data_IF_598553868240
#
_entry.id   IF_598553868240
#
_cell.length_a   1.000
_cell.length_b   1.000
_cell.length_c   1.000
_cell.angle_alpha   90.00
_cell.angle_beta   90.00
_cell.angle_gamma   90.00
#
_symmetry.space_group_name_H-M   'P 1'
#
loop_
_entity.id
_entity.type
_entity.pdbx_description
1 polymer ?
#
# COMPACT_ATOMS: atom_id res chain seq x y z
N UNK A 1 -10.23 34.57 17.73
CA UNK A 1 -10.11 34.33 16.23
C UNK A 1 -9.11 33.32 16.60
N UNK A 2 -9.74 31.89 15.92
CA UNK A 2 -8.50 30.65 16.00
C UNK A 2 -7.51 30.99 14.83
N UNK A 3 -6.68 31.07 15.42
CA UNK A 3 -5.76 31.11 14.00
C UNK A 3 -6.03 29.78 12.98
N UNK A 4 -6.25 30.72 11.47
CA UNK A 4 -5.61 29.49 10.11
C UNK A 4 -4.33 29.22 10.66
N UNK A 5 -4.29 27.75 10.90
CA UNK A 5 -3.18 27.01 10.72
C UNK A 5 -2.45 26.52 9.71
N UNK A 6 -2.18 27.32 8.88
CA UNK A 6 -1.59 27.11 7.48
C UNK A 6 -0.36 26.19 7.68
N UNK A 7 -0.39 25.30 6.65
CA UNK A 7 0.93 24.24 6.66
C UNK A 7 1.92 24.93 7.18
N UNK A 8 2.59 23.73 8.03
CA UNK A 8 4.26 24.53 8.08
C UNK A 8 4.89 24.46 6.69
N UNK A 9 5.86 25.51 6.49
CA UNK A 9 6.03 25.70 5.38
C UNK A 9 7.66 24.69 5.12
N UNK A 10 8.23 24.59 6.43
CA UNK A 10 9.30 23.46 6.75
C UNK A 10 8.78 22.41 7.59
N UNK A 11 8.67 21.26 6.73
CA UNK A 11 8.16 19.96 7.12
C UNK A 11 9.28 19.35 8.36
N UNK A 12 10.82 19.25 7.92
CA UNK A 12 11.72 18.53 8.56
C UNK A 12 12.12 18.81 9.87
N UNK A 13 11.20 19.95 10.85
CA UNK A 13 10.95 20.00 12.27
C UNK A 13 9.99 19.41 12.76
N UNK A 14 9.11 19.03 11.67
CA UNK A 14 8.09 17.91 12.23
C UNK A 14 8.56 16.61 12.22
N UNK A 15 9.08 15.92 11.81
CA UNK A 15 9.67 14.50 11.23
C UNK A 15 10.20 13.93 12.79
N UNK A 16 9.90 13.01 13.10
CA UNK A 16 10.14 11.81 14.30
C UNK A 16 10.70 10.57 14.08
N UNK A 17 11.46 9.97 15.25
CA UNK A 17 11.93 9.32 14.67
C UNK A 17 10.53 8.01 14.88
N UNK A 18 10.45 6.66 14.05
CA UNK A 18 9.63 5.92 14.08
C UNK A 18 10.46 4.27 14.14
N UNK A 19 10.49 3.74 15.02
CA UNK A 19 10.80 2.02 14.51
C UNK A 19 9.09 0.99 15.08
N UNK A 20 9.22 0.06 14.24
CA UNK A 20 8.12 -0.81 14.19
C UNK A 20 7.90 -1.54 13.23
N UNK A 21 6.61 -2.45 13.40
CA UNK A 21 6.25 -3.07 12.14
C UNK A 21 4.90 -2.56 11.69
N UNK A 22 4.65 -3.35 10.16
CA UNK A 22 3.30 -3.04 9.54
C UNK A 22 3.18 -4.44 9.30
N UNK A 23 2.05 -4.41 8.51
CA UNK A 23 1.16 -5.36 7.86
C UNK A 23 1.06 -4.71 6.05
N UNK A 24 0.98 -5.79 5.25
CA UNK A 24 0.76 -5.44 3.54
C UNK A 24 0.10 -6.83 3.13
N UNK A 25 -0.73 -6.27 2.23
CA UNK A 25 -1.87 -7.23 2.33
C UNK A 25 -1.42 -7.17 0.57
N UNK A 26 -1.00 -8.79 -0.28
CA UNK A 26 -0.40 -8.69 -1.96
C UNK A 26 -1.58 -9.97 -1.92
N UNK A 27 -1.63 -10.13 -3.16
CA UNK A 27 -2.60 -11.48 -3.95
C UNK A 27 -1.18 -12.93 -3.60
N UNK A 28 -1.89 -13.79 -3.10
CA UNK A 28 -1.58 -14.87 -2.98
C UNK A 28 -0.21 -15.39 -3.49
N UNK A 29 1.04 -15.69 -2.72
CA UNK A 29 2.59 -15.50 -3.79
C UNK A 29 2.75 -17.08 -3.94
N UNK A 30 1.34 -18.01 -4.04
CA UNK A 30 1.58 -19.37 -4.40
C UNK A 30 0.16 -19.56 -5.47
N UNK A 31 -0.30 -18.69 -5.80
CA UNK A 31 -0.80 -18.55 -6.83
C UNK A 31 -0.29 -18.22 -8.35
N UNK A 32 -0.34 -19.25 -9.27
CA UNK A 32 0.21 -19.39 -10.67
C UNK A 32 -0.66 -18.33 -11.58
N UNK A 33 -0.99 -17.62 -11.51
CA UNK A 33 -2.30 -16.56 -12.59
C UNK A 33 -1.79 -17.30 -13.85
N UNK A 34 -0.42 -17.76 -14.47
CA UNK A 34 -0.51 -17.27 -15.55
C UNK A 34 -0.48 -18.64 -16.34
N UNK A 35 -0.39 -19.51 -15.44
CA UNK A 35 -0.85 -20.76 -16.12
C UNK A 35 -2.52 -21.10 -16.66
N UNK A 36 -3.12 -20.40 -15.99
CA UNK A 36 -4.86 -20.19 -16.41
C UNK A 36 -4.55 -19.76 -17.84
N UNK A 37 -3.53 -18.40 -18.04
CA UNK A 37 -3.33 -17.83 -19.30
C UNK A 37 -3.21 -18.43 -20.02
N UNK A 38 -2.00 -19.63 -19.97
CA UNK A 38 -1.22 -20.29 -20.64
C UNK A 38 -2.38 -21.37 -21.13
N UNK A 39 -3.87 -21.47 -20.81
CA UNK A 39 -4.32 -23.04 -20.96
C UNK A 39 -3.72 -24.01 -20.36
N UNK A 40 -3.36 -24.05 -19.40
CA UNK A 40 -3.06 -25.08 -18.55
C UNK A 40 -1.69 -25.96 -18.98
N UNK A 41 -0.95 -25.06 -19.90
CA UNK A 41 -0.21 -25.41 -20.46
C UNK A 41 1.49 -25.43 -20.21
N UNK A 42 2.56 -26.30 -19.28
CA UNK A 42 3.27 -25.59 -18.37
C UNK A 42 4.70 -24.67 -20.01
N UNK A 43 4.64 -25.11 -20.78
CA UNK A 43 5.31 -24.49 -21.84
C UNK A 43 5.15 -23.49 -22.06
N UNK A 44 4.04 -22.73 -22.56
CA UNK A 44 3.36 -22.08 -22.63
C UNK A 44 3.92 -20.70 -21.31
N UNK A 45 3.68 -21.26 -20.62
CA UNK A 45 3.50 -21.13 -18.86
C UNK A 45 4.82 -20.30 -19.21
N UNK A 46 6.29 -21.31 -19.16
CA UNK A 46 7.23 -20.56 -18.86
C UNK A 46 7.64 -19.61 -20.04
N UNK A 47 7.20 -19.69 -21.05
CA UNK A 47 7.32 -18.61 -22.46
C UNK A 47 6.77 -17.32 -21.56
N UNK A 48 5.64 -17.64 -21.75
CA UNK A 48 5.21 -16.32 -20.94
C UNK A 48 5.90 -15.31 -19.54
N UNK A 49 6.07 -16.44 -18.17
CA UNK A 49 7.09 -15.63 -17.27
C UNK A 49 7.94 -15.29 -17.75
N UNK A 50 8.78 -15.95 -18.72
CA UNK A 50 10.21 -15.41 -19.24
C UNK A 50 10.20 -14.03 -19.83
N UNK A 51 9.13 -13.99 -20.69
CA UNK A 51 8.01 -12.76 -21.29
C UNK A 51 8.52 -11.48 -20.31
N UNK A 52 7.24 -11.89 -19.50
CA UNK A 52 7.11 -11.24 -18.24
C UNK A 52 8.27 -10.61 -17.57
N UNK A 53 9.40 -11.75 -17.13
CA UNK A 53 10.62 -11.13 -16.70
C UNK A 53 11.48 -10.61 -17.44
N UNK A 54 11.22 -10.36 -18.63
CA UNK A 54 11.74 -10.03 -19.55
C UNK A 54 11.84 -7.96 -19.54
N UNK A 55 10.21 -8.09 -19.32
CA UNK A 55 9.91 -6.97 -19.15
C UNK A 55 9.96 -5.73 -18.04
N UNK A 56 10.09 -6.58 -17.01
CA UNK A 56 9.65 -6.15 -15.58
C UNK A 56 10.81 -4.75 -15.33
N UNK A 57 10.10 -3.57 -14.73
CA UNK A 57 11.29 -2.31 -14.56
C UNK A 57 12.55 -3.11 -13.58
N UNK A 58 14.18 -2.39 -13.69
CA UNK A 58 14.98 -3.27 -12.88
C UNK A 58 14.87 -2.56 -11.33
N UNK A 59 15.05 -3.10 -10.15
CA UNK A 59 14.69 -2.84 -9.02
C UNK A 59 16.21 -1.11 -8.57
N UNK A 60 15.20 -0.13 -8.06
CA UNK A 60 16.55 0.50 -8.33
C UNK A 60 17.90 0.45 -6.97
N UNK A 61 18.91 0.82 -6.86
CA UNK A 61 20.02 0.61 -6.51
C UNK A 61 19.90 0.32 -4.59
N UNK A 62 18.99 1.67 -4.29
CA UNK A 62 18.16 1.55 -2.58
C UNK A 62 18.04 0.42 -2.38
N UNK A 63 16.93 -0.48 -3.19
CA UNK A 63 16.27 -1.81 -3.04
C UNK A 63 16.92 -2.62 -2.62
N UNK A 64 18.28 -3.10 -3.15
CA UNK A 64 18.93 -4.14 -3.41
C UNK A 64 19.24 -4.87 -3.12
N UNK A 65 19.18 -5.49 -2.56
CA UNK A 65 18.97 -6.59 -1.46
C UNK A 65 17.92 -7.16 -0.31
N UNK A 66 16.69 -6.19 -0.77
CA UNK A 66 15.44 -6.26 -0.06
C UNK A 66 14.91 -7.86 -0.27
N UNK A 67 13.99 -8.37 0.45
CA UNK A 67 13.16 -9.50 0.24
C UNK A 67 12.33 -8.62 -1.42
N UNK A 68 11.54 -9.58 -1.90
CA UNK A 68 11.43 -9.41 -3.05
C UNK A 68 9.78 -8.18 -2.72
N UNK A 69 9.12 -9.06 -1.83
CA UNK A 69 8.15 -8.13 -1.50
C UNK A 69 8.04 -6.90 -0.84
N UNK A 70 9.57 -6.34 -0.21
CA UNK A 70 9.58 -5.46 0.29
C UNK A 70 10.68 -4.41 -1.09
N UNK A 71 10.94 -5.17 -1.86
CA UNK A 71 11.92 -4.20 -2.96
C UNK A 71 11.04 -3.89 -4.25
N UNK A 72 10.47 -5.02 -4.63
CA UNK A 72 9.27 -4.82 -5.86
C UNK A 72 8.50 -3.50 -5.78
N UNK A 73 7.63 -2.99 -4.70
CA UNK A 73 6.73 -2.02 -4.81
C UNK A 73 8.13 -0.32 -5.32
N UNK A 74 8.91 -0.46 -5.26
CA UNK A 74 9.99 0.58 -5.94
C UNK A 74 10.22 0.32 -7.15
N UNK A 75 10.03 -0.21 -7.81
CA UNK A 75 10.04 -0.50 -9.56
C UNK A 75 9.33 -0.08 -10.18
N UNK A 76 7.54 -0.51 -9.81
CA UNK A 76 6.90 0.01 -10.96
C UNK A 76 6.10 1.19 -11.24
N UNK A 77 5.82 2.32 -12.25
CA UNK A 77 5.17 3.25 -12.30
C UNK A 77 3.91 3.46 -11.76
N UNK A 78 3.67 4.18 -11.46
CA UNK A 78 1.82 4.57 -10.84
C UNK A 78 0.74 4.03 -11.74
N UNK A 79 -0.45 3.92 -11.86
CA UNK A 79 -1.70 3.53 -12.24
C UNK A 79 -1.94 4.88 -12.95
N UNK A 80 -1.76 5.24 -14.44
CA UNK A 80 -2.43 6.36 -15.00
C UNK A 80 -4.29 6.24 -14.79
N UNK A 81 -3.84 7.92 -15.10
CA UNK A 81 -3.62 9.13 -15.34
C UNK A 81 -2.82 10.09 -14.09
N UNK A 82 -3.58 9.49 -13.00
CA UNK A 82 -3.50 10.14 -11.75
C UNK A 82 -2.01 10.25 -10.23
N UNK A 83 -2.68 8.35 -10.42
CA UNK A 83 -1.20 7.93 -9.48
C UNK A 83 -2.27 7.43 -8.02
N UNK A 84 -1.94 7.13 -7.02
CA UNK A 84 -2.13 6.85 -5.50
C UNK A 84 -2.01 8.47 -4.56
N UNK A 85 -2.89 7.87 -3.56
CA UNK A 85 -2.45 8.66 -2.49
C UNK A 85 -0.80 10.15 -2.49
N UNK A 86 -0.16 9.34 -1.95
CA UNK A 86 1.10 9.71 -1.77
C UNK A 86 2.20 10.02 -3.33
N UNK A 87 1.17 9.26 -4.58
CA UNK A 87 2.28 9.35 -4.94
C UNK A 87 1.53 9.66 -6.66
N UNK A 88 1.71 11.21 -7.46
CA UNK A 88 1.55 11.95 -8.63
C UNK A 88 2.14 10.77 -9.81
N UNK A 89 1.32 11.00 -10.87
CA UNK A 89 2.21 10.11 -12.21
C UNK A 89 3.06 10.26 -12.49
N UNK A 90 4.26 10.85 -12.37
CA UNK A 90 5.84 11.18 -12.31
C UNK A 90 6.82 11.12 -10.76
N UNK A 91 6.03 10.63 -9.68
CA UNK A 91 6.75 10.61 -8.75
C UNK A 91 7.22 9.29 -8.30
N UNK A 92 8.32 9.29 -7.47
CA UNK A 92 8.57 8.27 -6.96
C UNK A 92 8.28 7.29 -6.29
N UNK A 93 8.62 5.88 -6.54
CA UNK A 93 7.45 4.69 -5.76
C UNK A 93 7.56 4.85 -4.52
N UNK A 94 6.07 4.28 -3.83
CA UNK A 94 6.08 4.43 -2.62
C UNK A 94 5.61 2.76 -2.32
N UNK A 95 6.24 2.01 -0.97
CA UNK A 95 5.59 1.18 -0.62
C UNK A 95 4.04 1.40 0.58
N UNK A 96 2.98 1.12 0.22
CA UNK A 96 2.22 0.82 1.15
C UNK A 96 1.78 -0.05 2.26
N UNK A 97 1.98 0.10 3.55
CA UNK A 97 1.35 -0.74 4.53
C UNK A 97 0.41 -0.39 5.58
N UNK A 98 -0.24 -0.82 6.45
CA UNK A 98 -0.63 -0.54 7.86
C UNK A 98 0.07 -0.68 8.92
N UNK A 99 -0.29 -0.04 9.86
CA UNK A 99 -0.14 -0.94 11.34
C UNK A 99 -0.55 -1.89 12.02
N UNK A 100 -1.83 -2.04 11.67
CA UNK A 100 -2.63 -3.01 11.94
C UNK A 100 -3.16 -4.11 10.50
N UNK A 101 -3.45 -5.26 10.90
CA UNK A 101 -4.09 -6.26 9.81
C UNK A 101 -4.92 -5.75 9.45
N UNK A 102 -6.17 -5.68 10.36
CA UNK A 102 -7.52 -4.68 10.03
C UNK A 102 -7.53 -3.54 8.64
N UNK A 103 -6.47 -2.93 9.28
CA UNK A 103 -6.75 -1.40 7.87
C UNK A 103 -5.74 -1.89 7.21
N UNK A 104 -4.89 -2.98 6.76
CA UNK A 104 -4.20 -3.39 5.95
C UNK A 104 -5.15 -4.41 5.04
N UNK A 105 -6.15 -4.80 5.52
CA UNK A 105 -7.43 -5.44 4.64
C UNK A 105 -8.52 -4.29 3.93
N UNK A 106 -8.34 -3.27 5.52
CA UNK A 106 -9.13 -2.44 4.69
C UNK A 106 -9.14 -1.89 3.45
N UNK A 107 -7.83 -1.59 3.49
CA UNK A 107 -7.32 -0.70 1.80
C UNK A 107 -6.84 -1.36 1.02
N UNK A 108 -6.15 -2.49 1.39
CA UNK A 108 -6.18 -3.80 0.01
C UNK A 108 -7.48 -4.02 -0.06
N UNK A 109 -8.66 -4.66 0.33
CA UNK A 109 -9.93 -4.94 -0.15
C UNK A 109 -10.57 -3.64 -0.68
N UNK A 110 -10.19 -2.36 -0.83
CA UNK A 110 -11.20 -1.50 -0.92
C UNK A 110 -10.60 -0.96 -2.48
N UNK A 111 -9.49 -1.33 -3.11
CA UNK A 111 -8.36 -1.17 -3.96
C UNK A 111 -8.57 -2.32 -4.83
N UNK A 112 -8.95 -3.55 -4.46
CA UNK A 112 -9.14 -4.49 -5.15
C UNK A 112 -10.32 -4.56 -5.77
N UNK A 113 -11.75 -3.82 -4.76
CA UNK A 113 -12.92 -4.00 -5.09
C UNK A 113 -13.22 -3.03 -5.97
N UNK A 114 -12.45 -1.64 -6.17
CA UNK A 114 -12.20 -0.34 -7.18
C UNK A 114 -11.80 -1.14 -8.86
N UNK A 115 -10.76 -2.09 -8.38
CA UNK A 115 -10.22 -2.60 -9.85
C UNK A 115 -11.24 -3.52 -10.47
N UNK A 116 -12.09 -3.94 -9.65
CA UNK A 116 -13.10 -5.00 -9.93
C UNK A 116 -14.12 -4.38 -10.58
N UNK A 117 -14.54 -3.20 -10.08
CA UNK A 117 -15.48 -2.50 -10.76
C UNK A 117 -15.40 -1.22 -11.82
N UNK A 118 -14.02 -1.20 -11.98
CA UNK A 118 -13.76 -0.43 -13.49
C UNK A 118 -13.63 -0.97 -14.14
N UNK A 119 -13.19 -2.83 -13.94
CA UNK A 119 -13.33 -3.74 -14.86
C UNK A 119 -14.81 -4.44 -15.71
N UNK A 120 -14.84 -3.90 -16.59
CA UNK A 120 -16.79 -4.13 -17.60
C UNK A 120 -16.64 -5.90 -17.60
N UNK A 121 -15.50 -6.83 -17.60
CA UNK A 121 -16.14 -8.03 -18.09
C UNK A 121 -16.55 -8.68 -16.35
N UNK A 122 -15.92 -7.68 -15.44
CA UNK A 122 -16.34 -8.13 -13.99
C UNK A 122 -16.91 -7.31 -13.27
N UNK A 123 -17.75 -6.16 -13.29
CA UNK A 123 -18.51 -5.38 -13.16
C UNK A 123 -19.70 -5.77 -12.76
N UNK A 124 -19.83 -5.84 -11.19
CA UNK A 124 -21.27 -6.83 -10.56
C UNK A 124 -21.18 -8.17 -10.26
N UNK A 125 -19.87 -8.75 -10.68
CA UNK A 125 -19.98 -9.96 -10.54
C UNK A 125 -18.93 -10.52 -8.84
N UNK A 126 -19.71 -11.42 -8.00
CA UNK A 126 -18.98 -11.53 -6.95
C UNK A 126 -17.89 -12.46 -7.30
N UNK A 127 -16.61 -12.00 -6.58
CA UNK A 127 -15.11 -12.88 -6.31
C UNK A 127 -14.69 -13.61 -5.09
N UNK A 128 -14.15 -14.64 -5.18
CA UNK A 128 -13.15 -15.32 -3.68
C UNK A 128 -11.61 -14.92 -5.02
N UNK A 129 -11.18 -14.34 -3.83
CA UNK A 129 -9.01 -14.80 -4.26
C UNK A 129 -8.33 -15.24 -2.95
N UNK A 130 -7.29 -15.87 -2.94
CA UNK A 130 -6.25 -15.97 -1.97
C UNK A 130 -5.56 -14.40 -1.85
N UNK A 131 -5.04 -14.34 -0.96
CA UNK A 131 -4.44 -13.47 -0.35
C UNK A 131 -3.40 -13.74 0.86
N UNK A 132 -1.99 -13.28 0.35
CA UNK A 132 -0.98 -13.00 1.14
C UNK A 132 -1.20 -11.81 2.24
N UNK A 133 -1.42 -12.10 3.61
CA UNK A 133 -1.01 -10.37 4.39
C UNK A 133 0.60 -11.11 4.71
N UNK A 134 1.37 -9.82 5.05
CA UNK A 134 2.93 -10.81 5.61
C UNK A 134 3.25 -9.14 6.56
N UNK A 135 3.88 -9.13 7.79
CA UNK A 135 4.66 -8.48 8.51
C UNK A 135 5.92 -7.76 7.76
N UNK A 136 6.23 -6.60 7.94
CA UNK A 136 7.52 -6.03 7.46
C UNK A 136 7.69 -5.19 8.61
N UNK A 137 9.21 -4.72 8.46
CA UNK A 137 10.21 -4.03 9.74
C UNK A 137 10.76 -3.16 9.82
N UNK A 138 10.86 -1.72 10.13
CA UNK A 138 11.22 -0.85 9.44
C UNK A 138 11.67 0.39 10.31
N UNK A 139 12.88 1.10 10.30
CA UNK A 139 12.98 2.10 11.12
C UNK A 139 13.85 3.11 10.34
N UNK A 140 13.22 4.96 10.97
CA UNK A 140 13.79 5.98 10.51
C UNK A 140 13.58 6.99 11.87
N UNK A 141 14.58 8.05 11.30
CA UNK A 141 14.51 9.85 12.01
C UNK A 141 13.63 10.41 11.32
N UNK A 142 12.88 10.38 10.41
CA UNK A 142 12.30 11.23 9.50
C UNK A 142 10.69 10.69 8.92
N UNK A 143 9.79 10.63 10.14
CA UNK A 143 8.50 10.39 10.00
C UNK A 143 7.41 11.37 9.87
N UNK A 144 6.62 11.40 8.99
CA UNK A 144 5.73 13.00 9.10
C UNK A 144 4.73 12.13 9.64
N UNK A 145 4.28 12.28 10.88
CA UNK A 145 2.50 12.12 11.35
C UNK A 145 1.56 12.85 10.99
N UNK A 146 0.51 12.46 10.09
CA UNK A 146 -0.80 13.53 9.67
C UNK A 146 -1.50 13.17 10.90
N UNK A 147 -1.87 12.71 11.86
CA UNK A 147 -2.73 12.15 12.98
C UNK A 147 -2.17 13.10 14.16
N UNK A 148 -1.23 13.89 14.09
CA UNK A 148 -1.18 14.83 15.23
C UNK A 148 -0.97 16.44 14.34
N UNK A 149 -1.24 17.66 15.11
CA UNK A 149 -0.52 19.13 14.93
C UNK A 149 0.79 18.90 14.41
N UNK A 150 0.55 19.97 13.37
CA UNK A 150 0.08 20.79 12.72
C UNK A 150 -1.27 20.29 11.68
N UNK A 151 -0.75 18.52 11.27
CA UNK A 151 -1.17 18.22 10.20
C UNK A 151 -2.82 17.65 10.30
N UNK A 152 -3.02 17.50 11.93
CA UNK A 152 -4.18 16.75 12.11
C UNK A 152 -5.82 17.84 11.62
N UNK A 153 -5.02 19.17 11.70
CA UNK A 153 -6.09 20.13 11.34
C UNK A 153 -6.83 20.19 9.87
N UNK A 154 -5.76 19.38 8.60
CA UNK A 154 -6.10 19.41 7.84
C UNK A 154 -6.52 18.00 7.29
N UNK A 155 -7.08 17.01 8.32
CA UNK A 155 -7.95 15.34 7.90
C UNK A 155 -8.71 15.40 7.05
N UNK A 156 -9.36 16.46 6.48
CA UNK A 156 -10.04 16.33 5.54
C UNK A 156 -9.28 15.84 4.04
N UNK A 157 -8.45 16.93 3.99
CA UNK A 157 -7.77 16.67 2.88
C UNK A 157 -7.08 15.15 2.44
N UNK A 158 -6.52 14.96 3.86
CA UNK A 158 -5.59 13.56 3.97
C UNK A 158 -6.35 12.60 3.70
N UNK A 159 -7.40 12.32 4.03
CA UNK A 159 -8.71 11.40 3.87
C UNK A 159 -9.31 11.46 2.87
N UNK A 160 -9.52 13.00 1.76
CA UNK A 160 -10.29 12.86 1.16
C UNK A 160 -10.63 11.12 -0.16
N UNK A 161 -12.07 11.29 -0.82
CA UNK A 161 -11.96 9.93 -1.21
C UNK A 161 -11.02 9.64 -2.43
N UNK A 162 -11.02 10.24 -3.50
CA UNK A 162 -10.85 10.34 -4.79
C UNK A 162 -9.68 11.94 -5.01
N UNK A 163 -9.86 12.83 -4.81
CA UNK A 163 -9.20 14.02 -4.88
C UNK A 163 -7.65 13.75 -4.22
N UNK A 164 -6.03 13.62 -4.59
CA UNK A 164 -5.17 13.00 -4.13
C UNK A 164 -4.14 14.25 -4.48
N UNK A 165 -4.42 15.52 -5.13
CA UNK A 165 -3.60 16.56 -4.89
C UNK A 165 -3.09 17.20 -3.76
N UNK A 166 -3.89 17.33 -2.84
CA UNK A 166 -2.46 17.87 -1.37
C UNK A 166 -1.67 16.49 -0.66
N UNK A 167 -2.29 15.98 -1.01
CA UNK A 167 -1.45 14.47 -0.50
C UNK A 167 -0.48 14.26 -1.28
N UNK A 168 0.06 14.21 -2.73
CA UNK A 168 0.89 14.59 -3.51
C UNK A 168 2.27 15.10 -3.45
N UNK A 169 1.37 16.70 -3.38
CA UNK A 169 2.56 17.78 -3.00
C UNK A 169 2.94 17.91 -1.72
N UNK A 170 2.35 17.72 -0.63
CA UNK A 170 3.05 16.75 0.71
C UNK A 170 4.08 15.86 0.38
N UNK A 171 3.91 14.88 -0.13
CA UNK A 171 4.73 13.69 -0.48
C UNK A 171 6.20 14.26 -1.06
N UNK A 172 5.75 14.99 -2.43
CA UNK A 172 7.28 15.38 -2.89
C UNK A 172 7.44 16.58 -2.05
N UNK A 173 7.11 17.33 -1.06
CA UNK A 173 7.80 18.39 -0.71
C UNK A 173 8.41 17.43 0.60
N UNK A 174 7.94 16.35 1.10
CA UNK A 174 8.47 15.54 2.46
C UNK A 174 9.75 14.89 1.41
N UNK A 175 9.71 14.54 0.55
CA UNK A 175 10.89 13.80 -0.33
C UNK A 175 11.85 15.20 -0.70
N UNK A 176 11.81 16.15 -0.82
CA UNK A 176 12.73 16.74 -0.78
C UNK A 176 13.20 17.97 -0.01
N UNK A 177 12.68 17.58 1.13
CA UNK A 177 13.30 17.43 2.76
C UNK A 177 13.79 16.28 3.76
N UNK A 178 13.84 15.66 3.07
CA UNK A 178 14.50 14.26 3.10
C UNK A 178 13.48 13.25 4.09
N UNK A 179 12.67 13.65 4.22
CA UNK A 179 11.19 12.65 4.63
C UNK A 179 11.23 11.06 4.48
N UNK A 180 11.44 9.87 5.22
CA UNK A 180 11.28 8.81 4.89
C UNK A 180 10.25 8.21 4.53
N UNK A 181 8.78 8.54 5.35
CA UNK A 181 7.71 7.64 6.07
C UNK A 181 7.02 8.89 5.95
N UNK A 182 5.49 8.52 5.94
CA UNK A 182 4.24 9.02 5.97
C UNK A 182 3.26 8.36 6.95
N UNK A 183 3.07 8.31 8.18
CA UNK A 183 1.91 8.15 8.59
C UNK A 183 0.87 8.62 8.33
N UNK A 184 -0.72 8.26 8.22
CA UNK A 184 -1.70 9.12 7.76
C UNK A 184 -2.77 8.17 8.52
N UNK A 185 -3.97 8.47 8.70
CA UNK A 185 -5.54 7.86 9.08
C UNK A 185 -6.01 7.12 8.06
N UNK A 186 -6.01 6.16 7.93
CA UNK A 186 -6.48 5.01 7.26
C UNK A 186 -8.29 5.78 6.49
N UNK A 187 -8.63 5.92 5.01
CA UNK A 187 -9.57 6.58 4.67
C UNK A 187 -10.70 5.42 5.13
N UNK A 188 -10.27 4.18 4.92
CA UNK A 188 -11.11 2.99 5.03
C UNK A 188 -11.40 1.94 5.90
N UNK A 189 -10.40 2.51 7.31
CA UNK A 189 -10.53 1.91 8.83
C UNK A 189 -10.27 3.10 9.48
N UNK A 190 -10.77 4.52 9.54
CA UNK A 190 -10.89 5.31 10.30
C UNK A 190 -12.00 5.26 11.45
N UNK A 191 -11.67 6.18 12.65
CA UNK A 191 -10.98 7.16 12.60
C UNK A 191 -8.96 6.61 13.14
N UNK A 192 -9.63 5.15 13.21
CA UNK A 192 -8.13 4.87 14.36
C UNK A 192 -7.47 3.94 13.78
N UNK A 193 -7.69 3.50 12.59
CA UNK A 193 -6.55 2.58 11.30
C UNK A 193 -5.55 3.50 11.22
N UNK A 194 -4.26 3.31 11.14
CA UNK A 194 -3.05 3.78 10.83
C UNK A 194 -2.67 3.28 9.00
N UNK A 195 -2.22 4.14 7.84
CA UNK A 195 -1.33 3.39 7.26
C UNK A 195 0.18 4.15 7.25
N UNK A 196 0.98 3.91 6.51
CA UNK A 196 2.42 3.71 6.27
C UNK A 196 2.55 3.59 4.80
N UNK A 197 3.11 5.28 4.41
CA UNK A 197 3.61 5.54 3.24
C UNK A 197 4.93 5.56 3.37
N UNK A 198 5.94 4.53 2.89
CA UNK A 198 7.27 4.51 3.11
C UNK A 198 8.17 4.73 1.67
N UNK A 199 8.37 6.22 1.77
CA UNK A 199 8.80 6.57 0.60
C UNK A 199 10.45 6.67 -0.07
N UNK A 200 11.07 5.54 0.82
CA UNK A 200 12.38 5.43 0.65
C UNK A 200 12.64 3.73 1.14
N UNK A 201 13.19 2.74 0.14
CA UNK A 201 13.65 1.79 0.77
C UNK A 201 14.83 1.65 1.86
N UNK A 202 14.87 2.90 2.23
CA UNK A 202 16.47 3.33 3.15
C UNK A 202 15.44 2.57 4.77
N UNK A 203 14.01 3.05 4.97
CA UNK A 203 13.58 2.54 6.16
C UNK A 203 13.60 1.01 6.25
N UNK A 204 13.56 0.30 5.31
CA UNK A 204 13.87 -1.05 5.68
C UNK A 204 15.11 -1.80 5.45
N UNK A 205 16.07 -0.99 5.09
CA UNK A 205 17.85 -1.24 5.66
C UNK A 205 18.18 -0.53 6.96
N UNK A 206 17.25 0.30 7.23
CA UNK A 206 17.63 0.66 8.81
C UNK A 206 17.19 0.06 10.12
N UNK A 207 16.97 -1.76 9.29
CA UNK A 207 16.55 -2.55 10.48
C UNK A 207 17.45 -4.24 9.91
N UNK A 208 18.04 -4.86 10.67
CA UNK A 208 18.68 -6.25 10.24
C UNK A 208 17.83 -7.56 9.74
N UNK A 209 16.47 -7.29 10.77
CA UNK A 209 15.60 -8.35 9.73
C UNK A 209 14.18 -7.37 9.24
N UNK A 210 14.35 -7.16 8.15
CA UNK A 210 12.90 -6.10 7.81
C UNK A 210 11.76 -6.44 7.25
N UNK A 211 12.32 -8.44 6.90
CA UNK A 211 11.24 -9.34 6.30
C UNK A 211 11.39 -10.64 7.10
N UNK A 212 10.92 -11.11 8.32
CA UNK A 212 10.56 -11.75 9.04
C UNK A 212 9.88 -13.47 8.82
N UNK A 213 9.73 -13.74 7.86
CA UNK A 213 9.03 -14.87 6.99
C UNK A 213 7.61 -14.84 7.65
N UNK A 214 6.77 -13.78 9.04
CA UNK A 214 5.70 -13.53 9.21
C UNK A 214 4.90 -13.42 8.14
N UNK A 215 3.74 -14.32 7.91
CA UNK A 215 2.66 -14.11 6.90
C UNK A 215 1.51 -14.94 7.41
N UNK A 216 0.94 -14.69 6.56
CA UNK A 216 -0.60 -15.52 6.95
C UNK A 216 -1.45 -15.27 5.36
N UNK A 217 -2.34 -16.70 5.24
CA UNK A 217 -3.11 -16.53 4.16
C UNK A 217 -4.57 -16.46 4.58
N UNK A 218 -5.22 -15.65 3.76
CA UNK A 218 -6.80 -15.11 3.68
C UNK A 218 -7.45 -15.19 2.73
N UNK A 219 -8.48 -15.81 2.54
CA UNK A 219 -9.61 -14.96 1.52
C UNK A 219 -10.05 -14.12 1.65
N UNK A 220 -10.28 -13.36 0.38
CA UNK A 220 -10.79 -12.60 0.39
C UNK A 220 -11.83 -12.49 -0.91
N UNK A 221 -13.35 -12.16 -0.35
CA UNK A 221 -14.75 -12.06 -1.15
C UNK A 221 -14.87 -10.80 -1.35
N UNK A 222 -15.22 -10.30 -2.52
CA UNK A 222 -15.92 -9.63 -3.07
C UNK A 222 -17.10 -9.33 -3.36
N UNK A 223 -18.19 -8.41 -3.05
CA UNK A 223 -19.33 -8.57 -3.54
C UNK A 223 -19.62 -7.05 -3.77
N UNK A 224 -19.25 -6.72 -5.41
CA UNK A 224 -19.82 -5.21 -5.60
C UNK A 224 -21.72 -4.95 -5.03
N UNK A 225 -21.59 -3.23 -5.05
CA UNK A 225 -20.78 -2.48 -5.81
C UNK A 225 -19.88 -2.11 -4.55
N UNK A 226 -20.14 -2.73 -3.03
CA UNK A 226 -19.45 -2.00 -1.77
C UNK A 226 -18.73 -3.34 -0.77
N UNK A 227 -19.60 -4.81 -0.90
CA UNK A 227 -18.66 -5.41 0.18
C UNK A 227 -17.39 -5.98 0.06
N UNK A 228 -17.07 -6.10 1.06
CA UNK A 228 -15.63 -6.82 0.99
C UNK A 228 -15.80 -7.59 2.53
N UNK A 229 -15.54 -9.16 2.59
CA UNK A 229 -15.36 -9.70 3.45
C UNK A 229 -13.69 -10.37 3.48
N UNK A 230 -13.38 -10.46 4.34
CA UNK A 230 -11.98 -11.18 4.66
C UNK A 230 -12.31 -12.68 5.84
N UNK A 231 -11.51 -13.59 5.52
CA UNK A 231 -11.84 -14.97 6.48
C UNK A 231 -10.19 -15.38 6.27
N UNK A 232 -9.70 -15.62 7.50
CA UNK A 232 -8.38 -16.03 7.64
C UNK A 232 -8.60 -16.97 7.69
N UNK A 233 -7.60 -18.34 6.43
CA UNK A 233 -7.99 -19.93 6.43
C UNK A 233 -8.19 -20.79 8.11
N UNK A 234 -6.44 -20.12 8.69
CA UNK A 234 -6.59 -20.71 9.98
C UNK A 234 -7.19 -19.55 11.15
N UNK A 235 -7.43 -19.93 12.40
CA UNK A 235 -8.02 -18.75 13.67
C UNK A 235 -9.16 -18.26 13.32
N UNK A 236 -9.81 -18.21 12.37
CA UNK A 236 -11.07 -17.85 12.08
C UNK A 236 -11.24 -16.33 12.31
N UNK A 237 -10.31 -15.87 12.09
CA UNK A 237 -10.44 -14.46 12.34
C UNK A 237 -11.25 -13.79 10.91
N UNK A 238 -11.91 -12.69 10.58
CA UNK A 238 -12.83 -12.21 9.74
C UNK A 238 -13.12 -10.74 9.84
N UNK A 239 -13.30 -9.97 9.04
CA UNK A 239 -13.21 -8.32 8.48
C UNK A 239 -13.84 -8.34 7.69
N UNK A 240 -15.23 -7.51 7.61
CA UNK A 240 -15.88 -7.29 6.97
C UNK A 240 -15.95 -5.62 7.08
N UNK A 241 -15.86 -5.32 5.47
CA UNK A 241 -16.11 -4.10 5.23
C UNK A 241 -16.97 -3.27 4.25
N UNK A 242 -17.58 -2.47 4.53
CA UNK A 242 -19.17 -1.81 3.20
C UNK A 242 -18.30 -0.50 3.24
N UNK A 243 -17.92 -0.59 2.14
CA UNK A 243 -17.42 1.36 1.82
C UNK A 243 -18.36 1.96 0.85
N UNK A 244 -18.38 3.49 0.91
CA UNK A 244 -19.29 4.29 0.62
C UNK A 244 -19.07 4.51 -1.22
#
# INVERSE_FOLDING_TARGET
MPATTSMPTALRPEARAWRGAGWRAVEAQHQNATLALAGGHLADQTLLEDIIEGIKPQLPPEAAGLHFLLGTPFRYLPRPPAGSRFRGRFDPAVFYGAEDIKTACAEAAYWRLRFWLDSEALAGKPASMSMTLFEFHGATQALLDLTRPPFKAKRKAWTHAADYSETQALANRARAEGIEAIRSESARNGPTGRCLSILTPAVFKAVAEPFRHQQQTWSLYLRPPNLAVWQRDINGDRFQFTYA
#
